data_IF_360096083850
#
_entry.id   IF_360096083850
#
_cell.length_a   1.000
_cell.length_b   1.000
_cell.length_c   1.000
_cell.angle_alpha   90.00
_cell.angle_beta   90.00
_cell.angle_gamma   90.00
#
_symmetry.space_group_name_H-M   'P 1'
#
loop_
_entity.id
_entity.type
_entity.pdbx_description
1 polymer ?
#
# COMPACT_ATOMS: atom_id res chain seq x y z
N UNK A 1 8.35 -38.50 70.14
CA UNK A 1 7.50 -39.32 68.95
C UNK A 1 8.20 -38.57 67.41
N UNK A 2 8.70 -38.56 66.33
CA UNK A 2 9.30 -38.53 64.80
C UNK A 2 8.14 -38.17 64.25
N UNK A 3 8.05 -37.18 63.35
CA UNK A 3 7.87 -37.20 62.23
C UNK A 3 8.22 -36.27 61.38
N UNK A 4 9.29 -36.19 60.39
CA UNK A 4 9.81 -35.84 59.38
C UNK A 4 8.54 -36.12 58.33
N UNK A 5 8.22 -35.30 57.32
CA UNK A 5 7.74 -35.68 55.81
C UNK A 5 8.56 -34.22 54.96
N UNK A 6 9.52 -34.61 54.52
CA UNK A 6 9.46 -32.96 53.16
C UNK A 6 9.14 -33.75 51.87
N UNK A 7 8.20 -32.29 51.14
CA UNK A 7 7.68 -32.41 49.96
C UNK A 7 8.39 -31.66 49.24
N UNK A 8 9.64 -31.78 48.37
CA UNK A 8 9.67 -31.71 47.28
C UNK A 8 9.26 -30.59 46.13
N UNK A 9 10.27 -29.53 45.87
CA UNK A 9 10.35 -28.38 45.54
C UNK A 9 10.87 -28.96 43.76
N UNK A 10 8.99 -29.35 42.90
CA UNK A 10 9.18 -29.34 41.63
C UNK A 10 9.55 -28.12 41.08
N UNK A 11 10.62 -27.34 40.42
CA UNK A 11 11.02 -26.75 39.90
C UNK A 11 11.35 -26.80 38.90
N UNK A 12 10.06 -27.02 37.92
CA UNK A 12 9.66 -27.50 36.57
C UNK A 12 11.35 -26.67 35.68
N UNK A 13 11.97 -27.30 34.98
CA UNK A 13 13.13 -26.36 34.73
C UNK A 13 12.31 -26.30 33.45
N UNK A 14 11.63 -25.58 32.71
CA UNK A 14 11.45 -25.55 31.61
C UNK A 14 12.41 -24.78 31.24
N UNK A 15 13.49 -25.56 30.24
CA UNK A 15 14.65 -25.46 29.35
C UNK A 15 13.74 -24.37 28.15
N UNK A 16 14.17 -23.36 28.15
CA UNK A 16 13.62 -22.50 27.14
C UNK A 16 14.74 -22.62 26.14
N UNK A 17 14.59 -23.17 25.44
CA UNK A 17 15.12 -23.68 24.30
C UNK A 17 15.32 -22.21 23.49
N UNK A 18 15.73 -21.21 23.56
CA UNK A 18 16.08 -19.64 22.95
C UNK A 18 16.57 -20.26 21.49
N UNK A 19 15.55 -20.92 20.38
CA UNK A 19 16.53 -20.73 19.30
C UNK A 19 16.95 -19.05 18.86
N UNK A 20 18.10 -18.70 18.71
CA UNK A 20 18.12 -17.42 17.84
C UNK A 20 17.81 -17.90 16.55
N UNK A 21 16.64 -17.20 16.56
CA UNK A 21 15.80 -17.01 14.82
C UNK A 21 16.93 -16.44 14.12
N UNK A 22 17.50 -17.30 13.22
CA UNK A 22 18.32 -16.46 12.18
C UNK A 22 17.57 -15.02 11.20
N UNK A 23 18.05 -13.97 12.04
CA UNK A 23 16.76 -12.92 11.41
C UNK A 23 17.92 -12.14 10.21
N UNK A 24 18.95 -13.16 9.58
CA UNK A 24 19.32 -12.64 8.59
C UNK A 24 18.69 -12.38 7.31
N UNK A 25 18.54 -11.69 6.67
CA UNK A 25 17.89 -11.54 5.60
C UNK A 25 16.20 -10.95 5.71
N UNK A 26 16.06 -11.04 6.61
CA UNK A 26 14.56 -10.15 7.18
C UNK A 26 14.49 -8.80 6.24
N UNK A 27 15.58 -8.46 6.59
CA UNK A 27 15.56 -6.40 6.69
C UNK A 27 17.13 -6.04 4.85
N UNK A 28 15.94 -5.46 4.03
CA UNK A 28 14.82 -4.93 4.48
C UNK A 28 14.06 -5.15 3.40
N UNK A 29 12.73 -4.74 3.91
CA UNK A 29 11.14 -5.08 3.07
C UNK A 29 11.91 -5.04 1.70
N UNK A 30 11.04 -5.76 0.64
CA UNK A 30 11.45 -6.44 -0.76
C UNK A 30 10.17 -4.83 -0.82
N UNK A 31 10.78 -4.53 -2.31
CA UNK A 31 9.86 -3.45 -3.00
C UNK A 31 9.49 -3.94 -4.19
N UNK A 32 8.27 -4.40 -4.61
CA UNK A 32 7.95 -4.27 -6.15
C UNK A 32 6.89 -3.21 -6.42
N UNK A 33 7.42 -2.57 -7.45
CA UNK A 33 6.39 -1.27 -7.83
C UNK A 33 6.06 -1.71 -9.30
N UNK A 34 5.02 -1.65 -9.60
CA UNK A 34 3.99 -1.96 -10.80
C UNK A 34 3.26 -0.51 -11.09
N UNK A 35 3.02 0.06 -12.49
CA UNK A 35 2.80 0.90 -13.25
C UNK A 35 1.76 0.55 -14.52
N UNK A 36 0.99 1.19 -14.53
CA UNK A 36 -0.26 1.24 -15.22
C UNK A 36 -0.81 2.73 -15.92
N UNK A 37 -0.32 2.94 -17.09
CA UNK A 37 -1.72 3.67 -18.20
C UNK A 37 -2.98 3.34 -18.02
N UNK A 38 -4.40 4.46 -17.09
CA UNK A 38 -5.24 4.26 -17.33
C UNK A 38 -6.13 3.73 -18.40
N UNK A 39 -7.22 4.02 -18.80
CA UNK A 39 -8.10 4.45 -20.19
C UNK A 39 -8.09 5.92 -20.16
N UNK A 40 -8.03 7.10 -19.29
CA UNK A 40 -8.01 8.05 -19.65
C UNK A 40 -6.55 8.85 -19.22
N UNK A 41 -5.46 7.97 -19.80
CA UNK A 41 -4.30 8.27 -19.93
C UNK A 41 -3.38 8.79 -19.03
N UNK A 42 -3.83 8.90 -17.75
CA UNK A 42 -3.60 8.87 -16.23
C UNK A 42 -2.68 7.66 -16.00
N UNK A 43 -1.39 8.09 -14.91
CA UNK A 43 -0.94 7.19 -14.34
C UNK A 43 -1.69 7.04 -13.01
N UNK A 44 -1.29 4.88 -13.02
CA UNK A 44 -1.70 4.29 -11.41
C UNK A 44 -0.69 3.93 -10.75
N UNK A 45 0.00 3.75 -10.25
CA UNK A 45 1.09 3.16 -9.88
C UNK A 45 0.70 2.37 -8.40
N UNK A 46 1.19 0.79 -8.17
CA UNK A 46 1.40 0.12 -6.69
C UNK A 46 2.50 -0.15 -6.65
N UNK A 47 2.83 0.12 -5.23
CA UNK A 47 3.59 -0.64 -4.93
C UNK A 47 3.22 -1.29 -3.82
N UNK A 48 4.10 -2.99 -3.62
CA UNK A 48 3.76 -3.84 -2.37
C UNK A 48 5.54 -4.30 -1.54
N UNK A 49 5.04 -3.51 -0.52
CA UNK A 49 6.08 -3.67 0.77
C UNK A 49 6.55 -5.03 1.05
N UNK A 50 7.22 -5.87 0.87
CA UNK A 50 6.31 -7.45 1.74
C UNK A 50 8.15 -8.40 2.02
N UNK A 51 8.16 -8.68 3.69
CA UNK A 51 9.39 -9.45 4.10
C UNK A 51 10.06 -10.22 2.66
N UNK A 52 11.32 -10.68 2.78
CA UNK A 52 11.40 -11.71 1.41
C UNK A 52 11.18 -13.26 1.88
N UNK A 53 10.92 -13.30 3.01
CA UNK A 53 9.87 -14.32 3.33
C UNK A 53 8.99 -14.60 4.00
N UNK A 54 7.99 -15.12 4.48
CA UNK A 54 7.12 -15.29 5.38
C UNK A 54 7.47 -15.59 6.64
N UNK A 55 8.17 -16.27 7.04
CA UNK A 55 9.10 -16.72 8.40
C UNK A 55 9.88 -15.45 9.17
N UNK A 56 9.70 -14.17 9.00
CA UNK A 56 10.22 -12.84 8.66
C UNK A 56 9.49 -12.46 9.87
N UNK A 57 10.89 -11.49 11.13
CA UNK A 57 10.21 -10.76 12.32
C UNK A 57 8.90 -9.95 11.80
N UNK A 58 9.33 -9.25 10.62
CA UNK A 58 8.57 -7.63 10.36
C UNK A 58 7.64 -8.46 9.16
N UNK A 59 7.26 -9.85 9.04
CA UNK A 59 5.79 -10.01 7.99
C UNK A 59 4.53 -9.37 8.21
N UNK A 60 4.06 -8.57 9.80
CA UNK A 60 3.38 -7.68 9.54
C UNK A 60 3.12 -6.53 9.35
N UNK A 61 4.54 -5.90 8.78
CA UNK A 61 5.16 -4.50 8.25
C UNK A 61 4.88 -4.52 6.83
N UNK A 62 4.03 -5.85 5.87
CA UNK A 62 3.86 -5.66 4.68
C UNK A 62 2.90 -4.79 4.55
N UNK A 63 2.94 -3.79 2.99
CA UNK A 63 1.83 -2.77 3.05
C UNK A 63 1.86 -2.54 1.34
N UNK A 64 1.10 -2.01 1.22
CA UNK A 64 0.61 -1.88 -0.39
C UNK A 64 0.24 -0.34 -0.18
N UNK A 65 1.18 0.61 -1.36
CA UNK A 65 0.82 1.68 -1.58
C UNK A 65 0.48 2.32 -2.96
N UNK A 66 -0.73 2.82 -2.97
CA UNK A 66 -1.19 3.11 -4.25
C UNK A 66 -0.81 4.59 -4.66
N UNK A 67 -0.61 5.04 -5.99
CA UNK A 67 -0.43 6.39 -6.50
C UNK A 67 -1.04 6.82 -7.30
N UNK A 68 -2.20 7.46 -7.80
CA UNK A 68 -2.75 7.91 -9.02
C UNK A 68 -2.53 9.17 -9.49
N UNK A 69 -2.28 9.79 -10.66
CA UNK A 69 -1.39 10.75 -10.96
C UNK A 69 -2.50 11.39 -11.82
N UNK A 70 -2.87 12.97 -12.19
CA UNK A 70 -3.63 13.14 -13.04
C UNK A 70 -3.89 14.90 -13.32
N UNK A 71 -4.01 15.09 -13.86
CA UNK A 71 -3.97 16.53 -14.31
C UNK A 71 -5.42 17.47 -14.35
N UNK A 72 -5.17 18.89 -13.90
CA UNK A 72 -6.10 19.89 -13.26
C UNK A 72 -6.56 21.19 -14.36
N UNK A 73 -7.54 21.37 -14.45
CA UNK A 73 -7.16 22.82 -15.69
C UNK A 73 -7.94 24.16 -14.38
N UNK A 74 -7.54 25.01 -14.52
CA UNK A 74 -8.09 25.85 -13.87
C UNK A 74 -8.37 26.15 -12.23
N UNK A 75 -7.89 24.87 -11.56
CA UNK A 75 -8.11 24.96 -9.86
C UNK A 75 -7.03 24.34 -9.04
N UNK A 76 -6.66 24.82 -8.45
CA UNK A 76 -5.16 24.62 -7.72
C UNK A 76 -6.14 23.33 -6.51
N UNK A 77 -7.07 23.31 -6.33
CA UNK A 77 -8.11 22.76 -5.41
C UNK A 77 -8.07 21.01 -5.70
N UNK A 78 -7.19 20.20 -4.78
CA UNK A 78 -7.10 18.57 -4.97
C UNK A 78 -8.56 18.50 -5.09
N UNK A 79 -9.24 17.81 -6.16
CA UNK A 79 -10.53 17.44 -5.80
C UNK A 79 -10.56 15.83 -4.78
N UNK A 80 -11.56 15.35 -4.21
CA UNK A 80 -11.32 14.32 -3.17
C UNK A 80 -11.79 13.18 -4.17
N UNK A 81 -10.43 12.26 -3.94
CA UNK A 81 -9.54 11.23 -4.03
C UNK A 81 -10.09 9.98 -3.10
N UNK A 82 -10.90 8.98 -4.07
CA UNK A 82 -10.56 7.34 -2.67
C UNK A 82 -10.36 6.39 -3.89
N UNK A 83 -9.45 5.19 -3.84
CA UNK A 83 -9.47 3.92 -4.24
C UNK A 83 -11.07 3.12 -4.00
N UNK A 84 -11.35 2.52 -4.88
CA UNK A 84 -11.96 1.13 -4.88
C UNK A 84 -11.06 0.71 -5.14
N UNK A 85 -10.77 -0.92 -4.05
CA UNK A 85 -10.20 -1.64 -4.13
C UNK A 85 -10.28 -3.23 -3.51
N UNK A 86 -10.13 -4.31 -4.46
CA UNK A 86 -10.05 -5.36 -3.56
C UNK A 86 -8.51 -6.03 -4.13
N UNK A 87 -8.24 -6.91 -2.53
CA UNK A 87 -7.34 -7.28 -2.78
C UNK A 87 -7.51 -8.99 -2.36
N UNK A 88 -7.54 -9.85 -3.22
CA UNK A 88 -7.34 -11.10 -3.46
C UNK A 88 -9.06 -10.81 -3.52
N UNK A 89 -9.61 -11.13 -2.00
CA UNK A 89 -11.48 -11.79 -2.42
C UNK A 89 -11.80 -10.27 -1.14
N UNK A 90 -11.18 -9.55 -0.31
CA UNK A 90 -11.84 -9.03 0.39
C UNK A 90 -11.41 -7.25 -0.34
N UNK A 91 -12.46 -6.51 -0.41
CA UNK A 91 -13.12 -4.94 -0.98
C UNK A 91 -12.78 -4.20 -0.07
N UNK A 92 -12.43 -3.13 -0.39
CA UNK A 92 -12.51 -1.77 0.62
C UNK A 92 -12.45 -0.52 -0.26
N UNK A 93 -13.12 0.37 -0.04
CA UNK A 93 -13.14 1.94 -0.32
C UNK A 93 -12.11 2.60 0.84
N UNK A 94 -11.10 3.31 0.03
CA UNK A 94 -9.91 4.12 0.98
C UNK A 94 -9.55 5.23 0.80
N UNK A 95 -10.06 6.15 1.42
CA UNK A 95 -9.81 7.39 1.26
C UNK A 95 -8.62 7.56 1.00
N UNK A 96 -8.02 8.94 0.02
CA UNK A 96 -6.43 9.31 -0.22
C UNK A 96 -6.38 10.47 0.44
N UNK A 97 -5.39 10.66 0.65
CA UNK A 97 -4.09 12.09 0.66
C UNK A 97 -4.42 12.29 -0.72
N UNK A 98 -4.44 13.84 -1.23
CA UNK A 98 -4.41 14.70 -2.40
C UNK A 98 -3.67 15.73 -2.25
N UNK A 99 -2.80 15.93 -3.02
CA UNK A 99 -2.14 16.80 -3.22
C UNK A 99 -1.74 17.11 -4.47
N UNK A 100 -1.57 18.91 -5.18
CA UNK A 100 -1.45 19.64 -6.51
C UNK A 100 -0.47 20.52 -6.39
N UNK A 101 0.41 20.29 -7.46
CA UNK A 101 1.42 21.63 -7.54
C UNK A 101 1.10 21.65 -8.68
N UNK A 102 1.39 23.35 -9.00
CA UNK A 102 1.07 24.12 -10.57
C UNK A 102 2.35 23.83 -11.20
N UNK A 103 1.76 23.40 -12.63
CA UNK A 103 3.15 22.60 -13.34
C UNK A 103 4.00 23.16 -13.95
N UNK A 104 3.85 24.70 -14.05
CA UNK A 104 4.72 25.59 -14.23
C UNK A 104 5.86 25.64 -13.43
N UNK A 105 5.43 25.20 -12.21
CA UNK A 105 6.62 25.11 -10.66
C UNK A 105 7.56 23.97 -11.08
N UNK A 106 6.94 22.87 -12.18
CA UNK A 106 7.60 21.86 -12.01
C UNK A 106 8.38 21.52 -13.56
N UNK A 107 8.60 22.90 -14.38
CA UNK A 107 8.72 23.00 -15.88
C UNK A 107 7.96 22.16 -17.06
N UNK A 108 6.70 21.95 -16.60
CA UNK A 108 6.08 21.29 -17.32
C UNK A 108 5.26 22.02 -18.23
N UNK A 109 4.56 23.22 -18.58
CA UNK A 109 4.51 23.38 -19.82
C UNK A 109 4.60 25.60 -19.53
N UNK A 110 4.17 26.35 -20.54
CA UNK A 110 3.93 27.48 -20.68
C UNK A 110 3.20 27.72 -21.92
N UNK A 111 1.55 27.27 -21.29
CA UNK A 111 0.65 27.41 -22.23
C UNK A 111 0.16 28.83 -23.02
N UNK A 112 -0.16 28.84 -23.65
CA UNK A 112 -0.49 30.35 -24.63
C UNK A 112 -1.78 30.58 -24.54
N UNK A 113 -2.57 29.73 -23.86
CA UNK A 113 -4.42 29.45 -23.64
C UNK A 113 -4.62 30.15 -22.45
N UNK A 114 -3.51 31.18 -21.29
CA UNK A 114 -3.71 31.36 -20.32
C UNK A 114 -4.23 30.62 -19.09
N UNK A 115 -4.69 29.22 -19.47
CA UNK A 115 -4.78 28.62 -18.47
C UNK A 115 -3.86 28.13 -16.93
N UNK A 116 -4.27 27.85 -16.11
CA UNK A 116 -3.29 27.25 -15.14
C UNK A 116 -3.51 25.54 -14.89
N UNK A 117 -2.34 24.78 -15.41
CA UNK A 117 -2.21 23.47 -14.96
C UNK A 117 -2.10 22.88 -14.20
N UNK A 118 -2.45 22.09 -13.34
CA UNK A 118 -1.83 21.27 -12.35
C UNK A 118 -1.74 20.14 -11.97
N UNK A 119 -0.72 19.43 -11.59
CA UNK A 119 -0.65 18.31 -11.83
C UNK A 119 -0.52 17.45 -9.77
N UNK A 120 -1.96 17.00 -9.64
CA UNK A 120 -2.28 16.39 -8.98
C UNK A 120 -1.92 14.78 -8.91
N UNK A 121 -1.94 14.44 -7.63
CA UNK A 121 -1.69 12.86 -7.22
C UNK A 121 -2.70 12.46 -5.65
N UNK A 122 -3.56 11.46 -6.00
CA UNK A 122 -3.86 10.67 -4.43
C UNK A 122 -2.97 9.56 -4.11
N UNK A 123 -2.84 9.61 -2.77
CA UNK A 123 -2.02 8.80 -2.09
C UNK A 123 -2.69 8.12 -0.81
N UNK A 124 -2.80 6.85 -1.42
CA UNK A 124 -3.11 5.68 -0.09
C UNK A 124 -2.25 4.41 0.37
N UNK A 125 -2.02 4.40 1.54
CA UNK A 125 -1.31 2.50 2.38
C UNK A 125 -1.96 2.82 2.80
N UNK A 126 -1.83 0.91 2.93
CA UNK A 126 -2.60 0.34 3.88
C UNK A 126 -1.59 -0.79 3.79
N UNK A 127 -1.96 -2.09 5.32
CA UNK A 127 -1.77 -2.98 5.55
C UNK A 127 -2.09 -4.08 4.00
N UNK A 128 -0.84 -5.15 3.98
CA UNK A 128 -0.88 -5.87 2.85
C UNK A 128 -0.53 -7.58 3.40
N UNK A 129 -1.17 -8.51 2.86
CA UNK A 129 -0.87 -9.90 3.43
C UNK A 129 0.32 -10.14 3.16
N UNK A 130 1.48 -10.56 3.84
CA UNK A 130 2.89 -10.99 3.58
C UNK A 130 2.69 -12.30 2.23
N UNK A 131 1.82 -12.38 1.43
CA UNK A 131 1.46 -13.39 0.82
C UNK A 131 1.58 -13.10 -0.77
N UNK A 132 1.16 -13.98 -1.93
CA UNK A 132 1.07 -13.63 -3.35
C UNK A 132 -0.35 -12.59 -3.14
N UNK A 133 -0.05 -11.13 -3.27
CA UNK A 133 -1.16 -10.22 -3.45
C UNK A 133 -2.03 -10.35 -5.11
N UNK A 134 -3.02 -10.00 -5.58
CA UNK A 134 -3.98 -9.89 -6.55
C UNK A 134 -4.45 -8.32 -6.10
N UNK A 135 -4.00 -7.81 -6.53
CA UNK A 135 -5.17 -6.33 -6.68
C UNK A 135 -5.98 -6.18 -7.50
N UNK A 136 -7.30 -5.75 -7.24
CA UNK A 136 -8.08 -4.82 -8.44
C UNK A 136 -8.36 -2.98 -7.56
N UNK A 137 -8.32 -2.56 -8.43
CA UNK A 137 -8.27 -1.28 -8.11
C UNK A 137 -9.01 -0.34 -9.37
N UNK A 138 -9.54 0.68 -8.69
CA UNK A 138 -10.40 2.08 -9.49
C UNK A 138 -10.33 3.39 -8.72
N UNK A 139 -9.31 3.90 -9.38
CA UNK A 139 -9.66 5.44 -8.36
C UNK A 139 -10.54 6.01 -8.93
N UNK A 140 -11.31 7.04 -8.25
CA UNK A 140 -12.38 7.96 -7.88
C UNK A 140 -11.88 8.94 -7.22
N UNK A 141 -12.18 10.21 -8.42
CA UNK A 141 -11.58 11.48 -8.43
C UNK A 141 -12.82 12.34 -8.29
N UNK A 142 -13.45 12.93 -7.35
CA UNK A 142 -14.79 13.78 -7.45
C UNK A 142 -15.78 13.10 -7.99
N UNK A 143 -16.22 12.10 -7.45
CA UNK A 143 -17.24 10.78 -7.85
C UNK A 143 -17.28 10.16 -9.14
N UNK A 144 -15.65 10.67 -9.93
CA UNK A 144 -15.92 10.21 -11.44
C UNK A 144 -14.89 8.98 -11.07
N UNK A 145 -15.32 7.95 -11.89
CA UNK A 145 -14.59 6.20 -11.62
C UNK A 145 -13.77 6.75 -12.90
N UNK A 146 -12.25 5.91 -12.55
CA UNK A 146 -11.36 5.57 -13.86
C UNK A 146 -11.31 4.14 -13.62
N UNK A 147 -11.80 3.69 -14.80
CA UNK A 147 -12.06 2.45 -14.45
C UNK A 147 -11.32 1.53 -16.25
N UNK A 148 -10.48 0.54 -16.27
CA UNK A 148 -10.30 -0.23 -17.29
C UNK A 148 -11.20 -0.51 -18.64
N UNK A 149 -12.40 -0.22 -18.15
CA UNK A 149 -13.37 -0.29 -18.94
C UNK A 149 -15.34 -0.39 -18.22
N UNK A 150 -16.08 -0.57 -19.06
CA UNK A 150 -17.17 -1.07 -18.71
C UNK A 150 -16.86 -2.32 -17.61
N UNK A 151 -17.42 -2.07 -16.51
CA UNK A 151 -17.13 -3.32 -15.04
C UNK A 151 -15.77 -3.82 -15.01
N UNK A 152 -15.07 -3.10 -15.24
CA UNK A 152 -13.44 -3.79 -15.29
C UNK A 152 -12.61 -2.87 -14.60
N UNK A 153 -11.58 -3.36 -13.63
CA UNK A 153 -11.36 -2.51 -12.91
C UNK A 153 -9.80 -2.78 -13.17
N UNK A 154 -8.32 -1.98 -12.93
CA UNK A 154 -6.99 -2.12 -12.61
C UNK A 154 -6.60 -3.48 -12.40
N UNK A 155 -5.79 -4.38 -12.93
CA UNK A 155 -5.45 -5.56 -12.01
C UNK A 155 -4.01 -5.83 -12.45
N UNK A 156 -3.35 -5.41 -11.05
CA UNK A 156 -1.98 -5.86 -10.62
C UNK A 156 -1.63 -7.14 -9.70
N UNK A 157 -0.74 -7.97 -10.43
CA UNK A 157 -0.82 -8.99 -9.42
C UNK A 157 0.78 -8.93 -9.13
N UNK A 158 1.17 -9.20 -8.04
CA UNK A 158 2.36 -9.37 -6.74
C UNK A 158 3.00 -10.25 -6.86
#
# INVERSE_FOLDING_TARGET
MLKLTASFLMLFLFSATSFAVDTSGCSPLSEKTLVLTTAQGKELTATLFQPQSSWCWNAGESKLRLIYKWTQVNSAQAGSATFWMRINEMEAILPAQTQCVHAEAIGYEKNTSGEQVYLCAAFAEIAAPATKVQLEVAPVVNGNWDTAGYEKNYLFNF
#
